data_IF_079103943294
#
_entry.id   IF_079103943294
#
_cell.length_a   1.000
_cell.length_b   1.000
_cell.length_c   1.000
_cell.angle_alpha   90.00
_cell.angle_beta   90.00
_cell.angle_gamma   90.00
#
_symmetry.space_group_name_H-M   'P 1'
#
loop_
_entity.id
_entity.type
_entity.pdbx_description
1 polymer ?
#
# COMPACT_ATOMS: atom_id res chain seq x y z
N UNK A 1 -45.69 9.73 -44.36
CA UNK A 1 -46.21 8.74 -43.50
C UNK A 1 -45.38 8.13 -43.27
N UNK A 2 -44.01 7.40 -42.80
CA UNK A 2 -42.98 6.62 -42.80
C UNK A 2 -42.36 6.69 -41.61
N UNK A 3 -42.93 5.20 -40.54
CA UNK A 3 -42.26 5.63 -39.37
C UNK A 3 -40.88 5.18 -38.87
N UNK A 4 -40.15 6.14 -37.76
CA UNK A 4 -38.86 6.05 -37.59
C UNK A 4 -38.77 4.18 -36.72
N UNK A 5 -37.97 3.46 -37.40
CA UNK A 5 -37.88 2.21 -36.15
C UNK A 5 -36.39 2.83 -35.08
N UNK A 6 -36.87 2.81 -34.23
CA UNK A 6 -36.63 2.71 -32.86
C UNK A 6 -34.76 1.40 -32.75
N UNK A 7 -33.71 1.92 -32.45
CA UNK A 7 -32.46 1.08 -32.09
C UNK A 7 -31.72 1.50 -31.41
N UNK A 8 -32.08 1.46 -30.28
CA UNK A 8 -31.16 1.37 -29.01
C UNK A 8 -29.68 0.68 -29.44
N UNK A 9 -29.00 1.95 -28.79
CA UNK A 9 -27.42 1.83 -27.80
C UNK A 9 -26.47 2.45 -27.94
N UNK A 10 -26.61 3.63 -26.88
CA UNK A 10 -25.45 4.38 -26.69
C UNK A 10 -25.35 4.03 -25.27
N UNK A 11 -24.33 3.03 -25.05
CA UNK A 11 -23.79 2.99 -23.22
C UNK A 11 -22.21 2.26 -24.06
N UNK A 12 -21.13 3.26 -23.94
CA UNK A 12 -19.89 3.01 -23.18
C UNK A 12 -19.10 4.30 -23.24
N UNK A 13 -18.13 4.27 -22.01
CA UNK A 13 -17.47 5.52 -22.58
C UNK A 13 -17.08 7.28 -21.53
N UNK A 14 -17.70 6.79 -20.22
CA UNK A 14 -17.13 7.67 -19.42
C UNK A 14 -15.97 7.08 -19.37
N UNK A 15 -14.92 7.50 -19.89
CA UNK A 15 -13.66 7.79 -19.80
C UNK A 15 -13.74 8.60 -18.34
N UNK A 16 -13.37 8.35 -17.23
CA UNK A 16 -13.01 8.76 -16.17
C UNK A 16 -11.83 9.63 -16.17
N UNK A 17 -11.28 10.76 -15.92
CA UNK A 17 -10.76 11.70 -16.13
C UNK A 17 -9.57 11.92 -14.88
N UNK A 18 -9.37 10.52 -14.49
CA UNK A 18 -8.62 9.78 -13.53
C UNK A 18 -7.17 9.87 -13.73
N UNK A 19 -6.96 9.99 -15.24
CA UNK A 19 -5.19 10.15 -15.44
C UNK A 19 -4.67 11.24 -15.34
N UNK A 20 -4.27 11.72 -14.72
CA UNK A 20 -3.36 13.35 -14.13
C UNK A 20 -3.19 13.47 -12.93
N UNK A 21 -2.80 12.54 -12.18
CA UNK A 21 -1.76 13.05 -11.12
C UNK A 21 -0.76 11.96 -10.99
N UNK A 22 0.18 12.08 -11.79
CA UNK A 22 1.59 11.54 -11.50
C UNK A 22 2.43 12.29 -10.77
N UNK A 23 1.99 11.76 -9.80
CA UNK A 23 2.93 11.73 -8.26
C UNK A 23 3.09 10.10 -8.21
N UNK A 24 4.39 9.64 -7.75
CA UNK A 24 4.94 8.26 -7.58
C UNK A 24 4.26 8.08 -5.99
N UNK A 25 2.48 8.01 -6.10
CA UNK A 25 1.81 7.98 -5.40
C UNK A 25 1.65 6.35 -5.27
N UNK A 26 2.43 5.38 -4.02
CA UNK A 26 2.49 4.02 -4.67
C UNK A 26 0.65 3.96 -4.01
N UNK A 27 0.01 3.08 -4.80
CA UNK A 27 -1.33 3.06 -4.76
C UNK A 27 -1.45 2.21 -3.46
N UNK A 28 -1.09 2.45 -2.47
CA UNK A 28 -0.99 1.30 -1.09
C UNK A 28 -2.72 1.68 -0.97
N UNK A 29 -3.21 0.27 -0.57
CA UNK A 29 -4.30 0.13 -0.60
C UNK A 29 -4.38 -0.79 1.38
N UNK A 30 -5.69 -0.41 1.86
CA UNK A 30 -5.70 -1.86 2.98
C UNK A 30 -5.65 -3.08 2.87
N UNK A 31 -4.71 -3.86 3.46
CA UNK A 31 -4.85 -5.19 3.32
C UNK A 31 -3.36 -5.48 2.28
N UNK A 32 -2.81 -4.25 1.91
CA UNK A 32 -1.31 -4.35 0.77
C UNK A 32 -0.45 -4.66 1.87
N UNK A 33 0.71 -5.70 0.42
CA UNK A 33 1.97 -5.92 1.81
C UNK A 33 3.02 -5.01 1.17
N UNK A 34 3.37 -4.93 2.01
CA UNK A 34 4.31 -3.29 2.20
C UNK A 34 5.53 -3.27 2.91
N UNK A 35 6.93 -3.02 3.06
CA UNK A 35 8.41 -2.77 3.67
C UNK A 35 8.53 -1.34 4.07
N UNK A 36 8.78 -1.42 5.18
CA UNK A 36 9.39 -0.29 5.91
C UNK A 36 10.63 -0.12 5.44
N UNK A 37 10.86 1.32 5.00
CA UNK A 37 12.06 1.67 5.09
C UNK A 37 12.70 2.08 6.90
N UNK A 38 13.98 1.42 6.66
CA UNK A 38 14.44 1.96 7.86
C UNK A 38 16.07 2.29 7.56
N UNK A 39 16.48 3.71 8.19
CA UNK A 39 17.87 4.17 8.01
C UNK A 39 18.15 3.13 8.95
N UNK A 40 19.66 2.22 8.54
CA UNK A 40 20.40 1.21 9.34
C UNK A 40 22.06 1.57 9.65
N UNK A 41 22.98 1.89 10.21
CA UNK A 41 24.24 1.09 10.21
C UNK A 41 24.73 0.11 9.84
N UNK A 42 25.08 0.14 8.74
CA UNK A 42 25.88 -1.04 8.05
C UNK A 42 26.84 -1.04 8.50
N UNK A 43 27.74 -2.14 9.44
CA UNK A 43 29.05 -2.24 9.48
C UNK A 43 29.98 -1.17 10.33
N UNK A 44 31.59 -1.35 9.65
CA UNK A 44 32.41 0.01 10.19
C UNK A 44 32.09 1.01 9.00
N UNK A 45 31.17 0.72 8.50
CA UNK A 45 31.10 1.87 7.43
C UNK A 45 30.14 3.16 8.04
N UNK A 46 30.97 4.12 8.25
CA UNK A 46 30.32 5.55 9.24
C UNK A 46 28.41 6.17 8.19
N UNK A 47 28.69 5.22 7.32
CA UNK A 47 27.19 5.94 5.89
C UNK A 47 25.78 5.41 6.49
N UNK A 48 25.12 5.85 6.57
CA UNK A 48 23.65 5.39 6.69
C UNK A 48 23.18 4.70 5.68
N UNK A 49 22.59 3.42 5.38
CA UNK A 49 22.06 2.87 4.39
C UNK A 49 20.52 2.35 4.25
N UNK A 50 19.96 2.75 3.32
CA UNK A 50 18.73 2.48 3.09
C UNK A 50 18.18 0.54 3.12
N UNK A 51 17.69 0.66 4.47
CA UNK A 51 16.94 -0.74 4.20
C UNK A 51 15.68 -0.84 4.27
N UNK A 52 14.92 -2.22 4.03
CA UNK A 52 13.70 -2.36 4.28
C UNK A 52 13.28 -3.30 4.97
N UNK A 53 12.85 -3.00 6.07
CA UNK A 53 12.58 -4.10 7.28
C UNK A 53 10.94 -4.70 6.77
N UNK A 54 10.89 -5.86 6.85
CA UNK A 54 10.20 -6.89 6.57
C UNK A 54 8.72 -6.99 6.13
N UNK A 55 8.00 -7.95 5.71
CA UNK A 55 6.79 -7.52 5.24
C UNK A 55 5.51 -7.45 6.33
N UNK A 56 4.76 -6.16 5.78
CA UNK A 56 4.06 -5.46 7.21
C UNK A 56 2.58 -5.75 5.96
N UNK A 57 1.87 -5.89 6.36
CA UNK A 57 0.26 -5.91 6.17
C UNK A 57 -0.26 -4.63 6.51
N UNK A 58 -0.78 -3.64 5.63
CA UNK A 58 -1.73 -2.35 5.65
C UNK A 58 -2.82 -2.75 6.36
N UNK A 59 -3.43 -2.28 7.64
CA UNK A 59 -4.56 -2.60 8.07
C UNK A 59 -5.41 -1.25 8.33
N UNK A 60 -4.96 -0.14 7.83
CA UNK A 60 -5.91 1.09 8.04
C UNK A 60 -4.42 2.53 7.67
N UNK A 61 -5.61 3.18 6.72
CA UNK A 61 -4.18 4.46 6.66
C UNK A 61 -5.46 5.31 6.07
N UNK A 62 -4.48 6.28 7.09
CA UNK A 62 -4.96 7.64 7.51
C UNK A 62 -4.74 8.70 6.04
N UNK A 63 -5.50 8.74 5.81
CA UNK A 63 -5.24 9.85 4.24
C UNK A 63 -5.15 11.19 5.21
N UNK A 64 -5.71 11.75 5.67
CA UNK A 64 -5.26 13.50 6.39
C UNK A 64 -3.66 13.47 6.24
N UNK A 65 -2.94 12.64 7.24
CA UNK A 65 -2.00 13.07 7.82
C UNK A 65 -0.90 11.69 6.40
N UNK A 66 -1.42 10.75 6.05
CA UNK A 66 -0.59 9.92 5.35
C UNK A 66 0.38 8.83 6.20
N UNK A 67 -0.12 8.44 7.19
CA UNK A 67 -0.04 7.39 8.86
C UNK A 67 -0.84 6.15 8.27
N UNK A 68 0.05 5.40 8.23
CA UNK A 68 -0.38 3.84 8.04
C UNK A 68 -0.26 3.23 8.94
N UNK A 69 -1.07 2.34 9.74
CA UNK A 69 -0.83 1.18 10.70
C UNK A 69 -1.10 -0.20 10.31
N UNK A 70 0.50 -0.66 10.31
CA UNK A 70 1.26 -1.79 10.02
C UNK A 70 0.95 -2.78 10.95
N UNK A 71 0.88 -3.95 10.66
CA UNK A 71 0.56 -5.38 11.59
C UNK A 71 1.65 -5.97 10.72
N UNK A 72 2.87 -7.15 11.39
CA UNK A 72 3.66 -7.61 10.79
C UNK A 72 3.24 -8.97 10.12
N UNK A 73 3.95 -9.17 9.22
CA UNK A 73 3.88 -10.62 8.44
C UNK A 73 4.75 -11.65 8.61
N UNK A 74 4.25 -12.25 9.20
CA UNK A 74 5.39 -13.75 9.34
C UNK A 74 5.89 -14.16 7.92
N UNK A 75 7.00 -15.34 8.06
CA UNK A 75 6.85 -15.50 6.19
C UNK A 75 6.51 -16.25 6.02
N UNK A 76 5.33 -17.36 6.79
CA UNK A 76 4.27 -17.89 5.92
C UNK A 76 3.38 -17.20 5.74
N UNK A 77 3.10 -15.97 5.61
CA UNK A 77 2.00 -14.74 4.89
C UNK A 77 1.32 -14.33 6.59
N UNK A 78 1.19 -15.29 7.32
CA UNK A 78 0.49 -15.03 9.22
C UNK A 78 0.57 -13.66 9.24
N UNK A 79 -0.39 -12.99 10.05
CA UNK A 79 -0.54 -12.08 10.52
C UNK A 79 0.03 -11.92 11.92
N UNK A 80 0.88 -11.66 12.24
CA UNK A 80 1.30 -11.80 13.59
C UNK A 80 1.40 -10.52 14.57
N UNK A 81 -0.14 -10.55 15.34
CA UNK A 81 -0.30 -9.89 16.17
C UNK A 81 0.54 -9.55 17.47
N UNK A 82 1.64 -8.56 17.67
CA UNK A 82 2.31 -8.55 18.84
C UNK A 82 1.26 -7.86 20.12
N UNK A 83 1.80 -8.55 21.36
CA UNK A 83 0.57 -8.07 22.52
C UNK A 83 1.96 -7.55 23.42
N UNK A 84 1.78 -6.73 24.26
CA UNK A 84 2.88 -6.25 25.20
C UNK A 84 1.49 -5.24 26.40
N UNK A 85 2.17 -6.21 27.61
CA UNK A 85 1.04 -6.22 28.46
C UNK A 85 -0.42 -6.22 28.42
N UNK A 86 -0.60 -7.08 27.77
CA UNK A 86 -2.01 -7.24 27.36
C UNK A 86 -2.52 -6.80 26.20
N UNK A 87 -1.66 -5.18 25.72
CA UNK A 87 -2.91 -4.58 24.82
C UNK A 87 -1.77 -4.93 23.47
N UNK A 88 -3.25 -4.61 22.19
CA UNK A 88 -2.18 -4.65 21.03
C UNK A 88 -1.21 -3.48 20.28
N UNK A 89 -0.27 -4.40 20.13
CA UNK A 89 0.55 -3.28 19.23
C UNK A 89 1.09 -2.92 18.27
N UNK A 90 0.58 -2.11 16.89
CA UNK A 90 0.61 -2.01 16.23
C UNK A 90 1.84 -1.25 15.24
N UNK A 91 2.32 -1.33 14.22
CA UNK A 91 3.78 -0.06 13.85
C UNK A 91 2.79 0.92 12.82
N UNK A 92 3.37 1.89 13.43
CA UNK A 92 2.91 2.69 12.43
C UNK A 92 4.18 3.48 12.32
N UNK A 93 3.77 3.83 10.10
CA UNK A 93 4.66 4.05 9.33
C UNK A 93 4.41 5.53 8.51
N UNK A 94 4.64 6.06 7.90
CA UNK A 94 4.11 7.62 6.70
C UNK A 94 4.07 6.43 6.11
N UNK A 95 3.43 6.67 4.72
CA UNK A 95 3.01 6.30 3.31
C UNK A 95 4.67 6.47 2.56
N UNK A 96 4.68 7.27 2.62
CA UNK A 96 6.41 7.64 1.89
C UNK A 96 7.51 6.38 2.19
N UNK A 97 7.43 6.22 3.34
CA UNK A 97 8.50 5.24 3.94
C UNK A 97 8.08 3.83 3.29
N UNK A 98 6.85 3.55 3.23
CA UNK A 98 6.60 2.25 2.53
C UNK A 98 6.79 1.80 1.24
N UNK A 99 7.23 0.22 0.70
CA UNK A 99 7.67 -0.03 -0.51
C UNK A 99 6.59 -1.10 -0.64
N UNK A 100 5.70 -1.37 -2.00
CA UNK A 100 4.80 -2.11 -2.30
C UNK A 100 5.99 -3.41 -2.22
N UNK A 101 5.01 -4.74 -1.18
CA UNK A 101 5.98 -6.02 -1.72
C UNK A 101 5.75 -6.90 -3.04
N UNK A 102 6.56 -6.56 -4.09
CA UNK A 102 6.17 -7.38 -5.30
C UNK A 102 6.84 -8.94 -4.81
N UNK A 103 6.26 -9.77 -5.02
CA UNK A 103 5.82 -11.16 -4.62
C UNK A 103 5.72 -11.32 -6.51
N UNK A 104 6.99 -11.40 -7.19
CA UNK A 104 7.15 -12.27 -8.69
C UNK A 104 6.70 -13.27 -8.29
N UNK A 105 5.99 -13.76 -8.28
CA UNK A 105 5.82 -15.10 -8.83
C UNK A 105 5.62 -15.44 -10.34
N UNK A 106 6.69 -15.93 -10.65
CA UNK A 106 7.03 -16.52 -11.92
C UNK A 106 6.62 -17.89 -12.07
#
# INVERSE_FOLDING_TARGET
>A
MDTIRNSKKDLDGAVTLDHYVKREQLDLDEGDIVLKAILDKVGNKKKLQEKYNGPFCIMEINEETGDCKLNRITKSGRIAHKRLKGERIYTYAHIKQLKKFKTTLE
#
